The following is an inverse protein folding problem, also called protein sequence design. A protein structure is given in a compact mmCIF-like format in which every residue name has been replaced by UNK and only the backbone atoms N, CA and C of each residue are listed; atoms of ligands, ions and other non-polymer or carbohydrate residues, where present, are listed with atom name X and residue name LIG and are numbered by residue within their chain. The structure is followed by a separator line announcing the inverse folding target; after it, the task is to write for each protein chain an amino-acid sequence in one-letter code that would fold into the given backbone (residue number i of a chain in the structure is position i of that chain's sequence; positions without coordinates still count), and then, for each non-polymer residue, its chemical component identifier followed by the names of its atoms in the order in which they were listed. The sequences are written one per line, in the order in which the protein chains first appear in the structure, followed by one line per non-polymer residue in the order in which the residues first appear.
data_IF_992587455416
#
_entry.id   IF_992587455416
#
_cell.length_a   1.000
_cell.length_b   1.000
_cell.length_c   1.000
_cell.angle_alpha   90.00
_cell.angle_beta   90.00
_cell.angle_gamma   90.00
#
_symmetry.space_group_name_H-M   'P 1'
#
loop_
_entity.id
_entity.type
_entity.pdbx_description
1 polymer ?
#
# COMPACT_ATOMS: atom_id res chain seq x y z
N UNK A 1 1.46 27.48 2.00
CA UNK A 1 0.35 26.82 1.55
C UNK A 1 -0.47 27.88 1.56
N UNK A 2 -1.80 28.10 0.66
CA UNK A 2 -2.37 29.48 0.39
C UNK A 2 -3.13 29.81 2.09
N UNK A 3 -3.48 30.93 2.04
CA UNK A 3 -3.78 31.65 3.51
C UNK A 3 -5.58 31.15 3.61
N UNK A 4 -6.17 30.51 2.29
CA UNK A 4 -7.49 29.88 2.17
C UNK A 4 -7.44 28.67 2.54
N UNK A 5 -6.31 27.54 2.81
CA UNK A 5 -6.49 26.07 3.74
C UNK A 5 -6.44 26.71 4.75
N UNK A 6 -7.36 25.55 5.55
CA UNK A 6 -7.63 25.78 6.74
C UNK A 6 -6.87 24.50 7.28
N UNK A 7 -6.28 24.74 8.81
CA UNK A 7 -5.31 24.11 9.55
C UNK A 7 -4.92 22.75 9.30
N UNK A 8 -6.22 21.50 9.01
CA UNK A 8 -5.69 20.52 8.87
C UNK A 8 -5.56 20.17 7.38
N UNK A 9 -6.24 20.81 6.48
CA UNK A 9 -6.01 20.64 4.71
C UNK A 9 -4.27 21.26 5.08
N UNK A 10 -3.92 22.56 5.64
CA UNK A 10 -2.62 23.21 5.24
C UNK A 10 -1.26 22.24 6.53
N UNK A 11 -1.82 21.19 7.19
CA UNK A 11 -0.70 19.93 7.62
C UNK A 11 -1.00 19.23 6.55
N UNK A 12 -2.28 18.30 6.23
CA UNK A 12 -2.04 17.46 4.94
C UNK A 12 -1.03 17.80 3.54
N UNK A 13 -1.30 18.98 3.35
CA UNK A 13 -0.40 19.44 1.80
C UNK A 13 1.22 19.39 2.61
N UNK A 14 1.07 20.10 3.72
CA UNK A 14 2.54 20.00 3.95
C UNK A 14 3.25 18.89 4.40
N UNK A 15 2.80 17.62 4.90
CA UNK A 15 2.92 16.35 5.35
C UNK A 15 3.04 15.89 3.46
N UNK A 16 2.51 16.06 2.67
CA UNK A 16 2.47 15.20 1.68
C UNK A 16 3.88 15.57 0.85
N UNK A 17 3.86 17.09 0.84
CA UNK A 17 5.00 18.03 0.52
C UNK A 17 6.71 17.41 1.35
N UNK A 18 6.35 17.09 2.40
CA UNK A 18 7.62 16.71 3.43
C UNK A 18 7.75 15.16 2.75
N UNK A 19 6.63 14.70 2.73
CA UNK A 19 7.21 12.80 2.00
C UNK A 19 7.72 12.93 0.85
N UNK A 20 7.36 13.96 -0.59
CA UNK A 20 7.76 13.78 -1.52
C UNK A 20 9.54 14.07 -1.63
N UNK A 21 10.07 15.29 -0.22
CA UNK A 21 11.24 15.95 -0.39
C UNK A 21 12.30 14.72 0.45
N UNK A 22 11.72 13.81 1.49
CA UNK A 22 12.65 12.88 1.93
C UNK A 22 12.85 11.75 1.22
N UNK A 23 11.91 11.09 0.50
CA UNK A 23 11.77 9.94 -0.44
C UNK A 23 12.46 10.65 -1.98
N UNK A 24 12.76 11.73 -1.79
CA UNK A 24 13.58 12.10 -2.88
C UNK A 24 13.06 11.64 -4.63
N UNK A 25 11.31 12.04 -4.20
CA UNK A 25 10.41 11.73 -5.35
C UNK A 25 10.94 12.31 -6.59
N UNK A 26 11.13 12.04 -8.11
CA UNK A 26 11.42 12.23 -9.03
C UNK A 26 10.20 12.36 -10.05
N UNK A 27 10.38 12.48 -10.88
CA UNK A 27 9.24 13.08 -11.85
C UNK A 27 8.91 11.97 -12.65
N UNK A 28 9.77 11.07 -12.40
CA UNK A 28 9.77 9.48 -13.04
C UNK A 28 9.01 8.54 -12.07
N UNK A 29 8.93 8.49 -10.70
CA UNK A 29 8.57 7.83 -9.58
C UNK A 29 7.22 8.32 -8.98
N UNK A 30 6.01 7.49 -9.37
CA UNK A 30 4.93 7.68 -8.91
C UNK A 30 5.16 7.49 -7.04
N UNK A 31 4.32 8.38 -6.85
CA UNK A 31 3.59 7.97 -5.12
C UNK A 31 2.80 8.14 -5.40
N UNK A 32 2.35 7.37 -4.52
CA UNK A 32 0.61 6.95 -4.12
C UNK A 32 0.24 7.71 -2.78
N UNK A 33 -0.72 8.96 -3.27
CA UNK A 33 -0.97 9.55 -2.17
C UNK A 33 -1.72 8.85 -1.86
N UNK A 34 -3.25 8.13 -2.15
CA UNK A 34 -4.27 7.33 -1.14
C UNK A 34 -4.69 6.02 -2.10
N UNK A 35 -5.01 5.07 -1.16
CA UNK A 35 -5.75 3.92 -1.64
C UNK A 35 -7.05 3.78 -1.37
N UNK A 36 -7.58 2.88 -1.99
CA UNK A 36 -9.07 2.35 -1.73
C UNK A 36 -9.89 3.60 -1.72
N UNK A 37 -9.19 4.46 -3.08
CA UNK A 37 -10.19 5.60 -3.19
C UNK A 37 -11.99 5.03 -3.84
N UNK A 38 -12.54 5.90 -3.43
CA UNK A 38 -13.72 5.80 -4.24
C UNK A 38 -14.19 6.19 -5.05
N UNK A 39 -15.20 5.30 -6.01
CA UNK A 39 -15.77 5.64 -7.15
C UNK A 39 -16.00 6.92 -7.84
N UNK A 40 -16.81 7.80 -7.06
CA UNK A 40 -16.96 8.92 -6.87
C UNK A 40 -16.03 9.84 -6.91
N UNK A 41 -14.76 9.66 -6.37
CA UNK A 41 -13.41 10.17 -6.17
C UNK A 41 -12.39 10.19 -7.36
N UNK A 42 -12.47 8.63 -8.15
CA UNK A 42 -12.28 8.28 -9.43
C UNK A 42 -12.93 9.61 -10.47
N UNK A 43 -13.83 9.54 -10.58
CA UNK A 43 -14.88 10.32 -11.68
C UNK A 43 -14.28 11.49 -11.28
N UNK A 44 -14.59 12.42 -10.12
CA UNK A 44 -13.20 13.87 -9.78
C UNK A 44 -12.35 14.04 -10.56
N UNK A 45 -11.28 13.17 -10.19
CA UNK A 45 -10.32 13.01 -10.73
C UNK A 45 -10.06 13.25 -12.28
N UNK A 46 -10.87 12.05 -12.76
CA UNK A 46 -10.87 12.49 -14.45
C UNK A 46 -11.63 13.44 -15.08
N UNK A 47 -12.53 14.19 -14.63
CA UNK A 47 -13.60 15.36 -15.01
C UNK A 47 -12.11 16.25 -14.98
N UNK A 48 -11.83 16.47 -13.50
CA UNK A 48 -10.83 17.59 -12.85
C UNK A 48 -9.61 18.12 -14.12
N UNK A 49 -9.05 17.15 -14.66
CA UNK A 49 -7.92 17.13 -15.42
C UNK A 49 -6.78 17.60 -14.80
N UNK A 50 -6.82 17.11 -13.23
CA UNK A 50 -5.47 17.47 -12.43
C UNK A 50 -4.42 16.69 -13.06
N UNK A 51 -3.10 17.88 -13.59
CA UNK A 51 -2.09 16.97 -13.94
C UNK A 51 -1.14 16.81 -12.85
N UNK A 52 -0.83 15.43 -13.41
CA UNK A 52 -0.07 15.00 -12.40
C UNK A 52 -0.62 13.86 -11.48
N UNK A 53 -2.05 13.70 -10.88
CA UNK A 53 -2.78 12.89 -10.28
C UNK A 53 -3.09 11.81 -11.72
N UNK A 54 -2.97 10.33 -11.12
CA UNK A 54 -3.07 8.90 -11.80
C UNK A 54 -3.98 7.82 -11.22
N UNK A 55 -4.71 7.54 -11.67
CA UNK A 55 -5.74 6.15 -11.24
C UNK A 55 -5.33 5.10 -11.35
N UNK A 56 -4.63 4.05 -10.67
CA UNK A 56 -4.00 3.03 -11.02
C UNK A 56 -5.01 2.08 -10.27
N UNK A 57 -5.07 0.58 -11.21
CA UNK A 57 -5.67 -0.57 -10.28
C UNK A 57 -4.44 -1.47 -9.74
N UNK A 58 -4.92 -1.39 -8.64
CA UNK A 58 -3.48 -2.49 -7.72
C UNK A 58 -4.33 -3.45 -7.08
N UNK A 59 -3.84 -4.33 -6.58
CA UNK A 59 -4.59 -5.43 -5.21
C UNK A 59 -3.56 -5.37 -4.04
N UNK A 60 -4.97 -5.09 -3.22
CA UNK A 60 -4.93 -5.25 -1.66
C UNK A 60 -4.93 -6.22 -1.16
N UNK A 61 -4.15 -6.23 0.33
CA UNK A 61 -4.85 -7.02 1.64
C UNK A 61 -5.72 -7.48 1.83
N UNK A 62 -7.01 -7.85 1.87
CA UNK A 62 -8.15 -8.04 2.31
C UNK A 62 -8.48 -9.13 3.42
N UNK A 63 -8.74 -9.03 4.74
CA UNK A 63 -9.24 -9.48 5.72
C UNK A 63 -10.59 -9.94 6.16
N UNK A 64 -10.93 -11.20 5.92
CA UNK A 64 -12.41 -11.29 6.38
C UNK A 64 -12.85 -11.23 7.96
N UNK A 65 -11.46 -11.14 8.60
CA UNK A 65 -12.11 -11.01 10.14
C UNK A 65 -11.14 -9.30 10.82
N UNK A 66 -11.42 -9.03 11.75
CA UNK A 66 -11.19 -8.05 12.35
C UNK A 66 -9.92 -8.69 13.64
N UNK A 67 -10.04 -9.81 13.84
CA UNK A 67 -10.16 -10.82 15.35
C UNK A 67 -8.48 -11.54 14.70
N UNK A 68 -8.03 -12.37 15.70
CA UNK A 68 -6.87 -12.71 15.29
C UNK A 68 -5.79 -12.22 14.90
N UNK A 69 -5.55 -10.88 15.20
CA UNK A 69 -4.73 -9.88 14.55
C UNK A 69 -3.00 -10.83 15.04
N UNK A 70 -2.70 -11.36 16.11
CA UNK A 70 -1.77 -11.63 16.80
C UNK A 70 -0.93 -13.04 15.74
N UNK A 71 -1.93 -13.65 15.45
CA UNK A 71 -2.54 -15.04 14.03
C UNK A 71 -2.09 -14.45 12.85
N UNK A 72 -2.82 -13.67 12.20
CA UNK A 72 -2.72 -12.80 11.14
C UNK A 72 -1.42 -12.29 10.92
N UNK A 73 -0.92 -11.51 11.63
CA UNK A 73 -0.07 -10.72 11.53
C UNK A 73 0.17 -9.73 11.25
N UNK A 74 1.32 -9.34 10.73
CA UNK A 74 0.99 -7.18 10.21
C UNK A 74 2.01 -7.44 8.84
N UNK A 75 1.69 -6.65 8.17
CA UNK A 75 2.04 -5.85 6.49
C UNK A 75 2.77 -4.74 6.88
N UNK A 76 3.63 -4.07 6.19
CA UNK A 76 5.14 -2.90 6.29
C UNK A 76 5.18 -2.86 5.07
N UNK A 77 5.64 -1.72 4.57
CA UNK A 77 6.31 -1.37 3.36
C UNK A 77 7.29 -1.35 3.96
N UNK A 78 8.34 -1.61 2.95
CA UNK A 78 9.77 -1.97 2.67
C UNK A 78 10.60 -0.35 3.16
N UNK A 79 11.54 -0.43 4.09
CA UNK A 79 12.11 0.93 4.12
C UNK A 79 13.16 1.17 3.88
N UNK A 80 14.57 2.08 3.15
CA UNK A 80 16.01 2.18 3.22
C UNK A 80 16.63 1.64 4.80
N UNK A 81 16.01 1.97 5.56
CA UNK A 81 16.91 1.48 6.97
C UNK A 81 16.30 -0.10 7.15
N UNK A 82 15.63 -0.97 6.39
CA UNK A 82 15.30 -2.36 6.52
C UNK A 82 16.75 -3.12 5.97
N UNK A 83 17.38 -3.55 7.11
CA UNK A 83 18.70 -4.75 6.95
C UNK A 83 18.49 -5.76 5.56
N UNK A 84 17.97 -6.24 5.89
CA UNK A 84 17.39 -7.07 4.52
C UNK A 84 17.15 -6.61 3.08
N UNK A 85 17.15 -5.27 2.89
CA UNK A 85 17.21 -4.26 1.58
C UNK A 85 18.35 -3.63 1.81
N UNK A 86 19.31 -3.05 2.56
CA UNK A 86 20.54 -2.98 2.79
C UNK A 86 21.39 -3.71 2.01
N UNK A 87 21.65 -4.83 2.56
CA UNK A 87 22.36 -6.42 2.50
C UNK A 87 21.74 -7.04 0.73
N UNK A 88 20.63 -6.39 -0.10
CA UNK A 88 20.54 -6.84 -0.65
C UNK A 88 19.82 -8.42 -0.98
N UNK A 89 19.57 -9.03 -0.26
CA UNK A 89 18.63 -10.27 -0.09
C UNK A 89 16.72 -9.97 -0.51
N UNK A 90 16.27 -8.64 -0.38
CA UNK A 90 15.01 -8.29 -0.67
C UNK A 90 15.45 -7.96 -2.07
N UNK A 91 16.17 -7.21 -2.90
CA UNK A 91 16.39 -6.78 -4.20
C UNK A 91 16.36 -8.10 -4.79
N UNK A 92 17.13 -9.06 -4.69
CA UNK A 92 16.94 -10.40 -4.85
C UNK A 92 16.28 -11.38 -5.25
N UNK A 93 14.99 -11.08 -4.20
CA UNK A 93 13.73 -11.44 -4.28
C UNK A 93 13.06 -10.73 -5.16
N UNK A 94 13.32 -9.38 -5.69
CA UNK A 94 12.34 -9.12 -6.53
C UNK A 94 11.69 -8.08 -5.85
N UNK A 95 11.90 -7.34 -4.64
CA UNK A 95 11.19 -6.16 -3.95
C UNK A 95 12.05 -5.38 -4.40
N UNK A 96 11.54 -3.93 -4.64
CA UNK A 96 11.18 -2.64 -4.67
C UNK A 96 11.22 -1.68 -3.15
N UNK A 97 11.82 -0.98 -3.11
CA UNK A 97 11.90 0.16 -1.92
C UNK A 97 10.36 0.66 -1.87
N UNK A 98 9.49 0.77 -1.04
CA UNK A 98 8.56 0.91 -0.73
C UNK A 98 6.94 0.29 -0.60
N UNK A 99 7.46 -1.36 -1.51
CA UNK A 99 6.73 -2.74 -1.70
C UNK A 99 6.07 -3.19 0.33
N UNK A 100 5.21 -3.83 0.16
CA UNK A 100 4.67 -4.52 1.24
C UNK A 100 5.16 -5.87 1.20
N UNK A 101 5.35 -5.97 2.77
CA UNK A 101 6.07 -7.16 3.21
C UNK A 101 5.50 -7.74 4.44
N UNK A 102 4.82 -8.86 4.21
CA UNK A 102 4.17 -9.67 5.58
C UNK A 102 5.88 -9.94 6.27
N UNK A 103 5.37 -9.05 7.84
CA UNK A 103 6.63 -9.43 8.72
C UNK A 103 7.04 -10.05 9.89
N UNK A 104 5.29 -10.36 10.50
CA UNK A 104 5.23 -11.35 11.59
C UNK A 104 3.64 -12.60 11.15
N UNK A 105 3.67 -13.67 11.81
CA UNK A 105 1.64 -14.32 11.87
C UNK A 105 2.46 -14.64 9.90
N UNK A 106 0.67 -14.97 9.80
CA UNK A 106 0.59 -15.68 8.96
C UNK A 106 1.00 -14.92 7.67
N UNK A 107 1.36 -13.75 7.77
CA UNK A 107 1.36 -12.98 6.67
C UNK A 107 2.93 -13.01 6.27
N UNK A 108 4.01 -13.08 7.15
CA UNK A 108 5.01 -13.46 6.97
C UNK A 108 5.60 -15.02 6.30
N UNK A 109 5.05 -15.67 6.39
CA UNK A 109 5.08 -16.89 6.98
C UNK A 109 4.68 -17.88 5.47
N UNK A 110 3.76 -17.06 5.08
CA UNK A 110 2.66 -17.34 3.78
C UNK A 110 2.93 -15.60 2.15
N UNK A 111 4.02 -15.42 2.55
CA UNK A 111 4.78 -13.96 1.76
C UNK A 111 4.64 -14.40 0.61
N UNK A 112 4.87 -15.83 0.30
CA UNK A 112 5.43 -15.97 -1.27
C UNK A 112 4.52 -16.11 -2.12
N UNK A 113 3.03 -16.52 -1.27
CA UNK A 113 1.78 -17.25 -1.62
C UNK A 113 0.77 -16.01 -2.08
N UNK A 114 0.87 -15.00 -0.96
CA UNK A 114 -0.04 -13.91 -0.77
C UNK A 114 0.51 -12.44 -1.43
N UNK A 115 1.82 -13.19 -1.75
CA UNK A 115 2.60 -11.49 -2.93
C UNK A 115 2.05 -11.87 -4.17
N UNK A 116 1.88 -10.95 -4.98
CA UNK A 116 1.59 -10.75 -6.41
C UNK A 116 2.39 -10.61 -6.71
N UNK A 117 2.62 -10.40 -8.31
CA UNK A 117 3.26 -9.99 -9.17
C UNK A 117 3.48 -8.90 -9.75
N UNK A 118 4.39 -8.07 -9.91
CA UNK A 118 4.22 -6.61 -10.32
C UNK A 118 3.89 -6.50 -11.97
N UNK A 119 2.99 -5.88 -12.11
CA UNK A 119 3.23 -5.34 -13.69
C UNK A 119 4.40 -4.36 -14.61
N UNK A 120 4.43 -4.84 -16.03
CA UNK A 120 5.34 -3.61 -15.81
C UNK A 120 4.34 -2.69 -17.06
N UNK A 121 4.89 -1.82 -16.97
CA UNK A 121 4.01 -0.59 -17.75
C UNK A 121 4.94 0.58 -18.55
N UNK A 122 4.58 0.46 -19.68
CA UNK A 122 5.68 1.22 -20.30
C UNK A 122 4.55 2.17 -20.72
N UNK A 123 5.40 3.74 -20.81
CA UNK A 123 4.95 4.96 -20.48
C UNK A 123 5.72 5.57 -21.96
N UNK A 124 4.38 6.28 -22.86
CA UNK A 124 5.85 6.61 -24.30
C UNK A 124 5.58 8.59 -23.95
N UNK A 125 6.19 8.88 -23.71
CA UNK A 125 6.65 10.44 -23.62
C UNK A 125 7.21 11.16 -25.10
N UNK A 126 6.17 12.05 -25.40
CA UNK A 126 7.02 13.10 -25.98
C UNK A 126 8.34 14.07 -25.94
N UNK A 127 8.32 14.84 -26.74
CA UNK A 127 10.16 15.84 -26.48
C UNK A 127 9.61 16.83 -24.71
N UNK A 128 8.68 17.09 -24.90
CA UNK A 128 7.67 17.93 -23.80
C UNK A 128 8.06 17.10 -22.66
N UNK A 129 8.28 16.01 -22.60
CA UNK A 129 8.14 15.11 -21.30
C UNK A 129 6.46 14.87 -21.16
N UNK A 130 5.55 15.28 -22.24
CA UNK A 130 3.83 14.83 -21.68
C UNK A 130 4.04 13.19 -22.39
N UNK A 131 3.23 12.62 -21.52
CA UNK A 131 2.70 11.01 -21.93
C UNK A 131 1.26 11.14 -22.69
N UNK A 132 1.88 10.28 -24.14
CA UNK A 132 1.23 10.08 -25.28
C UNK A 132 0.72 8.74 -25.28
N UNK A 133 0.73 7.79 -24.82
CA UNK A 133 0.58 6.85 -24.66
C UNK A 133 1.09 6.07 -23.37
N UNK A 134 0.45 4.60 -23.05
CA UNK A 134 0.96 3.86 -21.90
C UNK A 134 0.21 2.24 -22.25
N UNK A 135 0.77 1.10 -22.19
CA UNK A 135 0.23 -0.09 -22.02
C UNK A 135 1.02 -1.00 -20.82
N UNK A 136 0.17 -1.96 -20.73
CA UNK A 136 0.84 -2.57 -19.69
C UNK A 136 1.46 -3.86 -20.94
N UNK A 137 2.93 -3.62 -21.03
CA UNK A 137 3.65 -5.05 -21.33
C UNK A 137 3.61 -6.33 -20.81
N UNK A 138 3.36 -6.78 -19.27
CA UNK A 138 2.56 -7.77 -18.45
C UNK A 138 2.35 -6.97 -17.35
N UNK A 139 0.86 -7.57 -16.96
CA UNK A 139 -0.07 -7.31 -16.75
C UNK A 139 0.08 -7.83 -14.87
N UNK A 140 0.11 -6.35 -13.84
CA UNK A 140 -0.26 -7.11 -12.10
C UNK A 140 -1.21 -8.40 -12.31
N UNK A 141 -0.38 -9.20 -11.36
CA UNK A 141 -1.34 -10.45 -11.04
C UNK A 141 -1.75 -10.17 -9.50
N UNK A 142 -2.45 -10.67 -8.98
CA UNK A 142 -2.72 -10.48 -7.34
C UNK A 142 -1.88 -11.91 -6.93
N UNK A 143 -1.49 -11.63 -5.93
CA UNK A 143 -1.55 -13.08 -5.41
C UNK A 143 -2.68 -13.48 -4.57
N UNK A 144 -2.50 -14.98 -4.10
CA UNK A 144 -3.15 -16.08 -4.11
C UNK A 144 -4.01 -15.90 -2.23
N UNK A 145 -5.10 -16.58 -2.58
CA UNK A 145 -5.85 -16.36 -0.58
C UNK A 145 -5.37 -17.55 0.08
N UNK A 146 -5.22 -17.02 1.13
CA UNK A 146 -4.73 -17.92 2.21
C UNK A 146 -5.89 -18.39 3.00
N UNK A 147 -6.66 -19.55 3.48
CA UNK A 147 -7.45 -20.69 4.44
C UNK A 147 -7.10 -21.02 5.29
N UNK A 148 -7.31 -20.27 6.57
CA UNK A 148 -7.05 -20.90 7.39
C UNK A 148 -8.07 -21.75 8.34
N UNK A 149 -7.64 -22.84 9.05
CA UNK A 149 -8.63 -23.65 9.63
C UNK A 149 -9.10 -22.94 11.21
N UNK A 150 -8.73 -21.62 11.19
CA UNK A 150 -8.72 -21.10 12.66
C UNK A 150 -10.60 -20.84 13.06
N UNK A 151 -11.36 -21.26 14.22
CA UNK A 151 -12.56 -21.22 14.34
C UNK A 151 -12.78 -20.15 15.17
N UNK A 152 -12.87 -19.38 13.99
CA UNK A 152 -13.14 -17.65 14.60
C UNK A 152 -14.24 -17.17 15.73
N UNK A 153 -15.43 -18.07 15.71
CA UNK A 153 -16.07 -17.39 16.70
C UNK A 153 -15.48 -17.89 18.32
N UNK A 154 -14.93 -18.86 18.30
CA UNK A 154 -14.03 -19.69 19.29
C UNK A 154 -12.84 -18.13 19.47
N UNK A 155 -12.08 -17.80 18.50
CA UNK A 155 -11.62 -16.61 18.81
C UNK A 155 -11.88 -15.20 19.67
N UNK A 156 -12.71 -15.09 18.26
CA UNK A 156 -13.19 -13.68 18.90
C UNK A 156 -13.96 -13.92 20.05
N UNK A 157 -14.68 -14.83 20.90
CA UNK A 157 -14.93 -14.99 21.89
C UNK A 157 -14.09 -14.99 23.23
N UNK A 158 -12.48 -15.50 23.23
CA UNK A 158 -11.72 -15.37 23.89
C UNK A 158 -10.99 -13.91 23.76
N UNK A 159 -10.87 -13.42 22.52
CA UNK A 159 -10.30 -11.92 22.23
C UNK A 159 -11.39 -10.93 23.33
N UNK A 160 -12.51 -11.21 23.40
CA UNK A 160 -13.86 -10.37 23.61
C UNK A 160 -13.24 -10.62 25.28
N UNK A 161 -13.67 -11.82 26.17
CA UNK A 161 -13.43 -12.02 27.64
C UNK A 161 -11.82 -11.66 27.81
N UNK A 162 -10.53 -11.54 27.44
CA UNK A 162 -9.58 -11.12 27.15
C UNK A 162 -9.72 -9.63 27.68
N UNK A 163 -10.29 -8.95 26.56
CA UNK A 163 -10.25 -7.36 26.58
C UNK A 163 -11.58 -7.01 27.88
N UNK A 164 -12.32 -7.67 27.96
CA UNK A 164 -13.55 -7.24 29.31
C UNK A 164 -12.60 -7.61 30.63
N UNK A 165 -11.59 -8.74 30.93
CA UNK A 165 -10.96 -8.61 32.24
C UNK A 165 -9.80 -7.49 32.58
N UNK A 166 -9.22 -7.49 31.27
CA UNK A 166 -8.24 -6.18 31.35
C UNK A 166 -8.93 -5.00 31.77
N UNK A 167 -9.92 -5.00 31.00
CA UNK A 167 -10.72 -3.79 31.44
C UNK A 167 -11.17 -3.63 32.75
N UNK A 168 -11.04 -4.65 33.66
CA UNK A 168 -11.55 -4.72 35.13
C UNK A 168 -10.34 -4.56 36.25
N UNK A 169 -9.14 -4.18 35.31
CA UNK A 169 -7.85 -4.21 36.40
C UNK A 169 -7.32 -2.82 36.50
#
# INVERSE_FOLDING_TARGET
VPESFTQAEARMVLGIQYELSVRKVVSTTAYVMAEDISTGFISLLADGQYSGAKVTASSAREYSTTYAAQILGRVTQIYATDEAYQDGTLMEQGYDMDDKIGRSGVEKAFEEYLRGTDGTRVVSTNSDGKVTGEFYSKQPQPGNTVELTLDLDLQQKVEENLAATVAQM
#
